data_IF_215838050772
#
_entry.id   IF_215838050772
#
_cell.length_a   1.000
_cell.length_b   1.000
_cell.length_c   1.000
_cell.angle_alpha   90.00
_cell.angle_beta   90.00
_cell.angle_gamma   90.00
#
_symmetry.space_group_name_H-M   'P 1'
#
loop_
_entity.id
_entity.type
_entity.pdbx_description
1 polymer ?
#
# COMPACT_ATOMS: atom_id res chain seq x y z
N UNK A 1 -52.63 19.54 24.18
CA UNK A 1 -52.17 18.43 24.80
C UNK A 1 -51.89 16.95 24.09
N UNK A 2 -52.22 17.40 22.64
CA UNK A 2 -51.89 16.25 21.69
C UNK A 2 -50.17 16.04 21.33
N UNK A 3 -49.51 17.75 21.11
CA UNK A 3 -48.00 17.53 21.03
C UNK A 3 -47.31 16.69 22.17
N UNK A 4 -47.61 16.81 23.40
CA UNK A 4 -46.77 16.56 24.72
C UNK A 4 -46.82 14.47 24.63
N UNK A 5 -48.03 14.20 23.60
CA UNK A 5 -48.26 12.39 23.81
C UNK A 5 -47.45 12.34 22.75
N UNK A 6 -47.43 12.93 21.47
CA UNK A 6 -46.15 12.31 20.56
C UNK A 6 -44.76 12.71 20.82
N UNK A 7 -44.18 13.54 21.81
CA UNK A 7 -42.98 13.66 22.18
C UNK A 7 -42.76 12.50 23.24
N UNK A 8 -43.37 11.65 23.96
CA UNK A 8 -43.53 10.60 24.66
C UNK A 8 -43.51 9.29 24.04
N UNK A 9 -44.24 9.43 23.54
CA UNK A 9 -44.51 8.29 22.12
C UNK A 9 -42.92 7.86 21.45
N UNK A 10 -42.53 8.93 20.89
CA UNK A 10 -41.37 9.38 20.35
C UNK A 10 -39.88 8.76 21.47
N UNK A 11 -39.84 9.33 22.59
CA UNK A 11 -38.87 9.05 23.81
C UNK A 11 -39.04 7.66 23.77
N UNK A 12 -39.94 6.86 23.93
CA UNK A 12 -40.09 5.57 24.38
C UNK A 12 -39.86 4.80 23.66
N UNK A 13 -40.35 5.24 22.35
CA UNK A 13 -39.64 4.34 20.92
C UNK A 13 -38.09 4.12 20.97
N UNK A 14 -37.48 5.24 21.18
CA UNK A 14 -35.94 5.41 21.24
C UNK A 14 -35.19 5.01 22.19
N UNK A 15 -35.95 5.08 23.46
CA UNK A 15 -35.42 4.17 24.54
C UNK A 15 -35.35 2.52 24.63
N UNK A 16 -36.92 1.93 23.55
CA UNK A 16 -37.34 0.76 23.38
C UNK A 16 -35.96 0.28 23.20
N UNK A 17 -35.72 0.91 21.53
CA UNK A 17 -34.60 0.13 20.54
C UNK A 17 -32.78 0.66 21.18
N UNK A 18 -33.00 0.94 22.42
CA UNK A 18 -31.62 0.91 23.12
C UNK A 18 -31.66 -0.32 24.26
N UNK A 19 -32.60 -0.94 24.36
CA UNK A 19 -33.20 -2.26 25.71
C UNK A 19 -33.01 -3.48 25.30
N UNK A 20 -33.33 -3.56 23.60
CA UNK A 20 -33.33 -5.05 23.08
C UNK A 20 -31.80 -5.25 22.97
N UNK A 21 -31.24 -6.27 23.33
CA UNK A 21 -29.93 -6.61 23.10
C UNK A 21 -29.91 -6.94 21.91
N UNK A 22 -28.86 -6.15 20.85
CA UNK A 22 -28.90 -6.87 19.20
C UNK A 22 -27.72 -8.17 19.35
N UNK A 23 -28.25 -9.14 20.03
CA UNK A 23 -27.80 -10.30 20.19
C UNK A 23 -28.60 -11.66 19.75
N UNK A 24 -30.17 -11.02 18.90
CA UNK A 24 -30.92 -12.07 18.38
C UNK A 24 -31.29 -11.26 16.94
N UNK A 25 -30.32 -11.30 15.92
CA UNK A 25 -30.70 -11.79 14.98
C UNK A 25 -29.73 -12.41 13.81
N UNK A 26 -28.54 -13.28 14.62
CA UNK A 26 -27.40 -13.19 13.66
C UNK A 26 -28.37 -14.54 12.77
N UNK A 27 -28.55 -14.04 11.72
CA UNK A 27 -29.03 -14.57 10.20
C UNK A 27 -27.55 -15.84 9.80
N UNK A 28 -28.42 -16.70 9.55
CA UNK A 28 -27.84 -18.68 9.66
C UNK A 28 -26.36 -18.30 9.84
N UNK A 29 -25.95 -19.33 10.48
CA UNK A 29 -24.75 -19.71 11.24
C UNK A 29 -24.17 -21.19 9.76
N UNK A 30 -25.02 -21.12 9.22
CA UNK A 30 -24.68 -22.37 7.89
C UNK A 30 -25.03 -21.64 6.53
N UNK A 31 -24.70 -22.07 5.51
CA UNK A 31 -24.06 -21.47 4.28
C UNK A 31 -25.72 -21.80 3.30
N UNK A 32 -25.99 -20.86 2.26
CA UNK A 32 -27.20 -21.47 2.02
C UNK A 32 -26.79 -23.23 1.39
N UNK A 33 -28.36 -23.72 1.30
CA UNK A 33 -28.87 -25.17 0.86
C UNK A 33 -27.78 -26.05 -0.45
N UNK A 34 -27.39 -24.55 -1.22
CA UNK A 34 -26.58 -24.98 -2.29
C UNK A 34 -25.25 -25.98 -2.17
N UNK A 35 -24.86 -25.38 -0.49
CA UNK A 35 -23.14 -25.88 0.22
C UNK A 35 -23.51 -27.02 0.52
N UNK A 36 -24.61 -28.24 0.37
CA UNK A 36 -24.52 -29.36 1.16
C UNK A 36 -24.48 -29.04 2.30
N UNK A 37 -25.13 -27.97 2.80
CA UNK A 37 -25.37 -28.13 4.25
C UNK A 37 -24.36 -27.40 5.19
N UNK A 38 -23.14 -26.96 4.91
CA UNK A 38 -22.10 -26.68 4.91
C UNK A 38 -22.23 -25.24 5.96
N UNK A 39 -21.29 -25.36 6.67
CA UNK A 39 -21.36 -23.62 7.77
C UNK A 39 -20.40 -22.85 6.80
N UNK A 40 -19.70 -21.51 7.16
CA UNK A 40 -19.22 -20.54 6.39
C UNK A 40 -17.95 -21.04 6.94
N UNK A 41 -17.46 -21.46 8.44
CA UNK A 41 -16.20 -21.77 8.18
C UNK A 41 -15.88 -23.16 7.72
N UNK A 42 -16.65 -24.24 7.94
CA UNK A 42 -16.00 -25.22 6.89
C UNK A 42 -16.54 -24.88 5.18
N UNK A 43 -16.88 -23.77 4.90
CA UNK A 43 -16.62 -23.26 3.17
C UNK A 43 -15.09 -22.72 3.23
N UNK A 44 -15.05 -21.81 4.31
CA UNK A 44 -13.55 -20.72 4.81
C UNK A 44 -12.21 -22.23 4.61
N UNK A 45 -12.42 -23.07 5.55
CA UNK A 45 -11.52 -24.09 5.34
C UNK A 45 -11.50 -24.96 4.46
N UNK A 46 -12.79 -25.37 3.77
CA UNK A 46 -12.27 -26.42 2.38
C UNK A 46 -11.49 -25.50 1.40
N UNK A 47 -12.02 -23.86 1.33
CA UNK A 47 -11.57 -22.90 0.20
C UNK A 47 -9.61 -23.06 0.71
N UNK A 48 -9.41 -22.81 1.55
CA UNK A 48 -8.36 -22.74 2.86
C UNK A 48 -7.39 -24.00 2.41
N UNK A 49 -8.19 -25.05 2.44
CA UNK A 49 -7.25 -26.46 2.27
C UNK A 49 -7.42 -26.74 0.54
N UNK A 50 -8.09 -26.10 -0.32
CA UNK A 50 -7.97 -26.02 -1.75
C UNK A 50 -6.47 -24.89 -2.27
N UNK A 51 -6.23 -23.76 -0.88
CA UNK A 51 -5.33 -22.73 -1.84
C UNK A 51 -4.11 -23.06 -1.34
N UNK A 52 -4.21 -23.79 -0.13
CA UNK A 52 -2.35 -24.60 0.54
C UNK A 52 -2.14 -25.43 -0.12
N UNK A 53 -3.05 -26.36 -1.05
CA UNK A 53 -2.17 -27.59 -1.50
C UNK A 53 -2.01 -27.30 -2.16
N UNK A 54 -0.75 -27.53 -2.08
CA UNK A 54 0.53 -27.71 -3.14
C UNK A 54 0.62 -27.82 -4.78
N UNK A 55 -0.40 -29.55 -4.66
CA UNK A 55 -0.61 -29.83 -6.10
C UNK A 55 -1.65 -28.70 -6.95
N UNK A 56 -2.47 -27.35 -6.07
CA UNK A 56 -3.19 -26.97 -6.57
C UNK A 56 -2.13 -25.34 -7.42
N UNK A 57 -0.96 -25.46 -7.20
CA UNK A 57 -0.14 -24.45 -7.23
C UNK A 57 -0.51 -22.39 -7.42
N UNK A 58 -1.01 -22.73 -6.22
CA UNK A 58 -0.80 -21.19 -6.09
C UNK A 58 -0.07 -20.09 -5.56
N UNK A 59 1.18 -21.04 -4.91
CA UNK A 59 2.45 -20.40 -4.37
C UNK A 59 3.70 -20.80 -5.06
N UNK A 60 4.68 -20.36 -5.36
CA UNK A 60 5.97 -20.35 -5.99
C UNK A 60 6.31 -22.09 -5.21
N UNK A 61 7.18 -22.97 -5.87
CA UNK A 61 7.27 -23.99 -5.43
C UNK A 61 8.64 -24.17 -4.39
N UNK A 62 9.79 -22.61 -5.06
CA UNK A 62 11.04 -22.53 -4.05
C UNK A 62 10.88 -21.31 -2.81
N UNK A 63 9.95 -20.36 -2.84
CA UNK A 63 10.13 -19.67 -2.35
C UNK A 63 8.54 -19.20 -0.95
N UNK A 64 7.71 -19.99 -1.78
CA UNK A 64 6.01 -20.05 -1.41
C UNK A 64 5.90 -18.64 -1.22
N UNK A 65 6.02 -17.95 -2.31
CA UNK A 65 5.38 -16.48 -2.87
C UNK A 65 3.96 -16.76 -3.45
N UNK A 66 2.95 -16.29 -2.80
CA UNK A 66 1.70 -16.61 -3.43
C UNK A 66 2.00 -15.74 -5.38
N UNK A 67 1.46 -16.37 -6.08
CA UNK A 67 1.16 -16.23 -7.61
C UNK A 67 0.21 -14.73 -7.28
N UNK A 68 0.31 -14.26 -8.50
CA UNK A 68 -1.07 -12.86 -8.82
C UNK A 68 -2.84 -14.18 -8.89
N UNK A 69 -2.29 -15.40 -9.75
CA UNK A 69 -2.94 -16.13 -9.88
C UNK A 69 -2.59 -17.72 -10.76
N UNK A 70 -3.20 -18.74 -10.31
CA UNK A 70 -2.73 -20.09 -10.60
C UNK A 70 -2.16 -20.10 -12.00
N UNK A 71 -3.42 -19.54 -12.93
CA UNK A 71 -3.31 -19.54 -14.38
C UNK A 71 -2.03 -18.21 -14.85
N UNK A 72 -0.97 -18.86 -15.71
CA UNK A 72 -0.45 -17.83 -16.44
C UNK A 72 -0.32 -16.34 -17.25
N UNK A 73 -1.58 -17.04 -17.89
CA UNK A 73 -1.73 -16.13 -18.91
C UNK A 73 -3.46 -15.03 -18.92
N UNK A 74 -3.04 -14.16 -18.14
CA UNK A 74 -3.78 -12.70 -17.55
C UNK A 74 -3.07 -11.87 -17.41
N UNK A 75 -3.95 -10.84 -17.63
CA UNK A 75 -3.24 -9.03 -18.13
C UNK A 75 -3.96 -8.72 -17.48
N UNK A 76 -4.25 -7.67 -16.21
CA UNK A 76 -5.17 -6.80 -16.26
C UNK A 76 -4.03 -5.71 -15.08
N UNK A 77 -3.39 -5.82 -14.03
CA UNK A 77 -2.12 -4.83 -13.35
C UNK A 77 -1.02 -5.47 -13.74
N UNK A 78 -0.63 -6.75 -13.08
CA UNK A 78 0.09 -7.82 -13.54
C UNK A 78 0.09 -8.21 -15.30
N UNK A 79 1.16 -8.15 -16.28
CA UNK A 79 0.77 -8.61 -17.19
C UNK A 79 0.99 -10.04 -17.55
N UNK A 80 1.83 -10.63 -16.36
CA UNK A 80 1.52 -12.19 -16.64
C UNK A 80 1.39 -12.88 -15.00
N UNK A 81 0.74 -13.90 -15.08
CA UNK A 81 -0.37 -14.43 -13.58
C UNK A 81 0.89 -15.04 -12.73
N UNK A 82 1.61 -15.36 -13.10
CA UNK A 82 3.02 -15.81 -12.72
C UNK A 82 4.22 -14.41 -11.53
N UNK A 83 3.49 -13.14 -12.36
CA UNK A 83 3.88 -11.91 -11.25
C UNK A 83 2.85 -11.83 -10.29
N UNK A 84 3.63 -11.24 -9.22
CA UNK A 84 2.72 -10.90 -7.98
C UNK A 84 2.65 -9.93 -7.45
N UNK A 85 1.98 -9.33 -6.59
CA UNK A 85 1.57 -8.19 -5.84
C UNK A 85 2.09 -7.80 -4.82
N UNK A 86 2.49 -6.54 -4.16
CA UNK A 86 2.26 -6.38 -2.55
C UNK A 86 0.90 -6.81 -2.19
N UNK A 87 -0.52 -6.72 -2.88
CA UNK A 87 -1.51 -7.17 -2.57
C UNK A 87 -1.73 -8.54 -2.56
N UNK A 88 -1.02 -9.26 -3.48
CA UNK A 88 -1.51 -10.69 -3.46
C UNK A 88 -0.53 -11.16 -1.69
N UNK A 89 0.46 -10.54 -1.54
CA UNK A 89 1.12 -10.53 -0.09
C UNK A 89 0.39 -10.11 1.07
N UNK A 90 -0.45 -9.29 0.94
CA UNK A 90 -1.36 -8.56 2.17
C UNK A 90 -2.76 -9.15 1.77
N UNK A 91 -3.07 -10.18 1.19
CA UNK A 91 -4.37 -11.09 1.10
C UNK A 91 -3.51 -12.83 1.71
N UNK A 92 -2.31 -12.95 1.38
CA UNK A 92 -2.12 -14.11 2.28
C UNK A 92 -2.00 -13.72 3.55
N UNK A 93 -1.36 -12.61 3.65
CA UNK A 93 -1.31 -12.26 5.28
C UNK A 93 -3.43 -12.47 6.18
N UNK A 94 -3.81 -11.82 5.18
CA UNK A 94 -5.14 -11.83 5.68
C UNK A 94 -5.91 -13.74 5.67
N UNK A 95 -5.53 -14.25 4.67
CA UNK A 95 -5.78 -15.20 4.71
C UNK A 95 -5.68 -16.27 5.81
N UNK A 96 -4.29 -16.32 6.40
CA UNK A 96 -3.47 -16.48 7.31
C UNK A 96 -4.34 -16.55 8.96
N UNK A 97 -4.20 -14.93 8.63
CA UNK A 97 -5.28 -14.28 10.40
C UNK A 97 -6.66 -14.81 10.03
N UNK A 98 -7.71 -15.31 9.20
CA UNK A 98 -8.49 -16.00 9.60
C UNK A 98 -8.50 -17.41 9.67
N UNK A 99 -7.55 -18.12 8.80
CA UNK A 99 -7.26 -19.25 9.32
C UNK A 99 -6.69 -19.66 11.05
N UNK A 100 -5.72 -19.07 11.54
CA UNK A 100 -5.35 -18.68 12.63
C UNK A 100 -7.05 -18.63 13.77
N UNK A 101 -7.77 -17.36 13.07
CA UNK A 101 -8.99 -17.30 14.16
C UNK A 101 -9.71 -18.78 13.98
N UNK A 102 -10.31 -19.58 13.18
CA UNK A 102 -10.97 -20.76 12.87
C UNK A 102 -10.11 -22.00 14.09
N UNK A 103 -8.98 -22.02 13.47
CA UNK A 103 -7.98 -23.29 13.81
C UNK A 103 -7.72 -23.12 15.15
N UNK A 104 -7.09 -21.97 16.05
CA UNK A 104 -5.95 -21.48 16.73
C UNK A 104 -4.82 -21.90 16.67
N UNK A 105 -4.32 -22.38 15.04
CA UNK A 105 -2.99 -22.42 14.99
C UNK A 105 -2.52 -21.03 13.53
N UNK A 106 -1.91 -20.31 14.61
CA UNK A 106 -0.95 -18.81 14.30
C UNK A 106 0.01 -19.46 13.67
N UNK A 107 1.10 -19.95 13.34
CA UNK A 107 2.37 -20.92 13.02
C UNK A 107 2.22 -20.43 11.21
N UNK A 108 1.05 -20.41 10.62
CA UNK A 108 0.97 -19.73 9.28
C UNK A 108 0.94 -18.51 8.98
N UNK A 109 0.60 -17.87 9.76
CA UNK A 109 0.19 -16.08 9.53
C UNK A 109 1.49 -15.76 9.84
N UNK A 110 2.55 -16.06 10.92
CA UNK A 110 4.34 -15.79 11.02
C UNK A 110 5.25 -16.40 9.86
N UNK A 111 4.34 -17.78 9.03
CA UNK A 111 4.82 -17.70 8.26
C UNK A 111 4.93 -16.79 6.82
N UNK A 112 3.76 -16.28 6.38
CA UNK A 112 2.88 -15.64 5.83
C UNK A 112 3.74 -14.15 6.01
N UNK A 113 4.09 -13.65 7.07
CA UNK A 113 4.70 -12.23 7.15
C UNK A 113 6.00 -12.16 6.81
N UNK A 114 6.94 -13.86 7.13
CA UNK A 114 7.88 -14.11 7.12
C UNK A 114 8.53 -14.11 5.43
N UNK A 115 7.35 -14.57 4.65
CA UNK A 115 7.76 -14.49 3.19
C UNK A 115 7.79 -13.07 2.35
N UNK A 116 6.83 -12.28 3.34
CA UNK A 116 6.32 -10.49 2.58
C UNK A 116 8.35 -10.07 3.36
N UNK A 117 8.48 -10.11 4.26
CA UNK A 117 9.81 -10.13 4.60
C UNK A 117 11.03 -10.32 3.78
N UNK A 118 10.99 -11.25 3.56
CA UNK A 118 11.76 -12.22 2.66
C UNK A 118 11.80 -11.44 1.47
N UNK A 119 10.86 -11.50 0.75
CA UNK A 119 10.99 -11.34 -0.56
C UNK A 119 10.44 -9.73 -1.25
N UNK A 120 9.19 -9.79 -0.57
CA UNK A 120 8.45 -8.33 -1.08
C UNK A 120 8.63 -6.98 -0.48
N UNK A 121 9.56 -6.80 0.89
CA UNK A 121 10.51 -5.83 1.23
C UNK A 121 12.02 -5.80 0.94
N UNK A 122 12.30 -4.69 0.35
CA UNK A 122 13.47 -4.54 0.22
C UNK A 122 14.46 -4.44 1.20
N UNK A 123 15.95 -5.65 1.24
CA UNK A 123 16.54 -5.44 2.54
C UNK A 123 17.62 -4.20 2.42
N UNK A 124 18.24 -4.39 3.25
CA UNK A 124 19.43 -3.44 3.26
C UNK A 124 20.44 -3.25 2.43
N UNK A 125 20.51 -4.43 1.54
CA UNK A 125 21.10 -5.05 0.94
C UNK A 125 20.91 -4.15 -0.84
N UNK A 126 19.19 -4.24 -0.82
CA UNK A 126 18.91 -3.76 -2.21
C UNK A 126 18.31 -2.68 -1.93
N UNK A 127 18.25 -2.20 -0.69
CA UNK A 127 18.22 -0.44 -0.89
C UNK A 127 19.47 0.22 -0.20
N UNK A 128 20.63 -0.25 -0.51
CA UNK A 128 21.97 0.44 -0.43
C UNK A 128 22.20 1.70 -0.59
N UNK A 129 22.52 2.68 0.12
CA UNK A 129 23.20 4.42 0.17
C UNK A 129 21.38 4.98 0.30
N UNK A 130 20.82 4.41 0.89
CA UNK A 130 19.70 4.98 1.15
C UNK A 130 19.80 6.47 2.18
N UNK A 131 20.66 5.56 3.12
CA UNK A 131 21.16 6.78 4.45
C UNK A 131 21.79 7.61 3.85
N UNK A 132 21.75 8.37 2.31
CA UNK A 132 22.49 9.66 1.72
C UNK A 132 21.25 10.21 1.23
N UNK A 133 20.48 9.65 1.34
CA UNK A 133 19.16 10.85 1.18
C UNK A 133 18.61 12.37 2.21
N UNK A 134 18.33 12.97 1.16
CA UNK A 134 18.49 14.41 2.10
C UNK A 134 16.56 14.88 2.01
N UNK A 135 16.13 15.15 3.44
CA UNK A 135 14.70 15.39 3.38
C UNK A 135 14.92 16.84 2.57
N UNK A 136 15.62 17.62 2.48
CA UNK A 136 15.20 19.35 2.40
C UNK A 136 15.49 19.16 0.57
N UNK A 137 16.26 18.22 -0.09
CA UNK A 137 16.31 18.26 -1.68
C UNK A 137 15.32 16.54 -1.92
N UNK A 138 14.44 16.25 -1.42
CA UNK A 138 13.82 14.70 -1.88
C UNK A 138 13.74 13.95 -2.98
N UNK A 139 13.70 14.84 -4.18
CA UNK A 139 14.07 14.64 -5.94
C UNK A 139 14.19 15.60 -6.57
N UNK A 140 14.24 15.16 -7.81
CA UNK A 140 14.33 16.12 -8.79
C UNK A 140 12.62 16.05 -9.78
N UNK A 141 11.95 17.13 -9.87
CA UNK A 141 10.91 17.63 -10.66
C UNK A 141 10.72 16.95 -12.08
N UNK A 142 10.24 15.77 -12.25
CA UNK A 142 9.67 15.91 -13.95
C UNK A 142 8.14 15.92 -13.99
N UNK A 143 7.77 16.59 -14.94
CA UNK A 143 5.83 16.70 -15.33
C UNK A 143 5.22 14.93 -15.83
N UNK A 144 4.59 14.73 -15.40
CA UNK A 144 3.57 13.71 -15.83
C UNK A 144 2.78 14.08 -17.38
N UNK A 145 2.51 13.34 -18.21
CA UNK A 145 1.81 13.60 -19.69
C UNK A 145 0.46 12.68 -19.83
N UNK A 146 0.02 13.05 -20.86
CA UNK A 146 -1.35 12.19 -20.89
C UNK A 146 -1.39 11.02 -21.68
N UNK A 147 0.29 10.95 -22.24
CA UNK A 147 0.13 9.84 -23.28
C UNK A 147 1.55 9.32 -23.57
N UNK A 148 1.72 7.83 -23.62
CA UNK A 148 2.65 7.30 -23.47
C UNK A 148 4.24 8.01 -24.29
N UNK A 149 3.42 8.26 -25.62
CA UNK A 149 4.29 8.95 -26.85
C UNK A 149 4.78 10.55 -26.41
N UNK A 150 4.39 11.08 -25.28
CA UNK A 150 5.42 12.70 -24.53
C UNK A 150 6.91 11.88 -23.62
N UNK A 151 7.03 10.48 -23.24
CA UNK A 151 7.94 10.03 -22.38
C UNK A 151 8.94 9.58 -23.03
N UNK A 152 10.48 9.82 -23.11
CA UNK A 152 10.66 10.23 -21.78
C UNK A 152 10.51 11.82 -20.81
N UNK A 153 9.96 11.95 -19.92
CA UNK A 153 10.31 13.49 -18.69
C UNK A 153 11.76 13.72 -18.78
N UNK A 154 11.51 15.29 -18.88
CA UNK A 154 12.56 16.08 -18.53
C UNK A 154 12.87 16.34 -17.01
N UNK A 155 13.91 15.89 -16.41
CA UNK A 155 14.32 16.35 -15.30
C UNK A 155 15.04 17.68 -15.04
N UNK A 156 13.58 18.61 -14.13
CA UNK A 156 14.11 19.65 -14.04
C UNK A 156 14.70 20.35 -13.26
N UNK A 157 16.18 20.22 -13.00
CA UNK A 157 17.20 20.62 -11.89
C UNK A 157 17.14 21.42 -11.31
N UNK A 158 16.82 22.87 -11.87
CA UNK A 158 17.44 24.38 -11.72
C UNK A 158 16.49 24.92 -12.12
N UNK A 159 15.34 24.86 -12.71
CA UNK A 159 14.05 25.33 -13.35
C UNK A 159 12.55 25.06 -12.35
N UNK A 160 12.85 24.15 -11.38
CA UNK A 160 11.62 23.74 -10.38
C UNK A 160 12.27 23.14 -9.00
N UNK A 161 11.67 24.24 -7.93
CA UNK A 161 12.19 24.00 -6.54
C UNK A 161 11.13 22.87 -5.96
N UNK A 162 11.82 21.71 -5.18
CA UNK A 162 10.43 20.59 -4.52
C UNK A 162 10.33 21.31 -3.34
N UNK A 163 9.57 20.76 -2.50
CA UNK A 163 9.49 21.36 -1.15
C UNK A 163 10.30 20.40 -0.08
N UNK A 164 9.81 19.91 0.64
CA UNK A 164 10.78 19.01 2.15
C UNK A 164 10.27 18.03 2.64
N UNK A 165 10.50 17.07 2.59
CA UNK A 165 9.72 15.73 3.39
C UNK A 165 10.20 15.94 5.10
N UNK A 166 8.58 16.24 5.50
CA UNK A 166 8.68 16.32 7.52
C UNK A 166 9.36 15.08 7.82
N UNK A 167 8.76 13.90 7.84
CA UNK A 167 8.82 12.85 8.03
C UNK A 167 9.81 11.76 8.45
N UNK A 168 11.34 11.72 7.43
CA UNK A 168 12.00 10.98 7.03
C UNK A 168 12.86 10.98 8.58
N UNK A 169 13.54 12.47 9.04
CA UNK A 169 14.16 12.14 10.54
C UNK A 169 13.59 11.81 11.25
N UNK A 170 12.12 11.70 11.29
CA UNK A 170 11.61 10.99 12.56
C UNK A 170 10.95 9.89 12.44
N UNK A 171 11.23 9.35 11.40
CA UNK A 171 11.18 7.76 11.11
C UNK A 171 12.49 7.25 11.01
N UNK A 172 13.25 7.41 10.62
CA UNK A 172 14.81 7.32 10.41
C UNK A 172 15.10 7.15 12.00
N UNK A 173 15.43 8.17 12.64
CA UNK A 173 15.76 8.09 14.65
C UNK A 173 14.84 7.27 14.89
N UNK A 174 13.58 6.33 14.58
CA UNK A 174 13.03 5.54 15.13
C UNK A 174 13.24 3.96 14.92
N UNK A 175 13.95 3.98 13.35
CA UNK A 175 14.16 2.67 12.56
C UNK A 175 15.42 2.48 11.76
N UNK A 176 16.17 3.60 12.08
CA UNK A 176 17.55 3.37 10.79
C UNK A 176 17.13 4.08 9.52
N UNK A 177 18.14 4.09 8.73
CA UNK A 177 17.82 4.54 7.20
C UNK A 177 16.90 3.63 6.04
N UNK A 178 16.56 2.71 6.44
CA UNK A 178 16.14 1.90 5.37
C UNK A 178 14.59 2.09 5.87
N UNK A 179 13.95 1.67 3.93
CA UNK A 179 12.30 1.79 4.13
C UNK A 179 11.81 0.46 4.41
N UNK A 180 10.89 0.39 5.29
CA UNK A 180 9.94 -1.03 5.54
C UNK A 180 8.77 -0.94 4.82
N UNK A 181 8.18 -1.19 3.56
CA UNK A 181 7.49 -0.90 2.81
C UNK A 181 7.29 -1.90 1.61
N UNK A 182 6.45 -2.12 1.23
CA UNK A 182 6.63 -3.41 0.20
C UNK A 182 6.88 -2.54 -1.23
N UNK A 183 7.87 -3.47 -2.17
CA UNK A 183 7.86 -2.96 -3.25
C UNK A 183 6.23 -3.61 -4.32
N UNK A 184 5.67 -2.83 -4.67
CA UNK A 184 4.61 -3.19 -5.42
C UNK A 184 3.93 -4.72 -6.35
N UNK A 185 5.58 -4.79 -6.85
CA UNK A 185 5.86 -5.99 -7.93
C UNK A 185 6.79 -6.73 -8.22
N UNK A 186 6.44 -7.94 -8.59
CA UNK A 186 7.32 -8.78 -8.31
C UNK A 186 7.22 -10.47 -9.45
N UNK A 187 8.12 -10.55 -10.15
CA UNK A 187 8.16 -11.64 -10.86
C UNK A 187 8.61 -12.78 -10.14
N UNK A 188 7.77 -13.49 -10.09
CA UNK A 188 8.25 -14.61 -8.73
C UNK A 188 9.27 -15.68 -9.37
N UNK A 189 8.89 -15.81 -10.74
CA UNK A 189 9.78 -17.05 -11.47
C UNK A 189 10.78 -16.80 -12.52
N UNK A 190 11.09 -15.46 -12.27
CA UNK A 190 12.24 -15.16 -13.24
C UNK A 190 11.86 -15.09 -14.46
N UNK A 191 10.48 -15.32 -15.05
CA UNK A 191 9.92 -15.40 -16.63
C UNK A 191 10.51 -14.15 -17.15
N UNK A 192 10.74 -13.21 -17.01
CA UNK A 192 11.47 -12.17 -17.49
C UNK A 192 12.15 -11.94 -17.36
N UNK A 193 13.35 -12.99 -16.86
CA UNK A 193 14.71 -12.96 -16.95
C UNK A 193 15.68 -11.96 -16.47
N UNK A 194 15.20 -10.91 -15.28
CA UNK A 194 15.63 -9.85 -14.41
C UNK A 194 17.03 -10.21 -13.91
N UNK A 195 16.48 -11.30 -13.21
CA UNK A 195 16.88 -12.15 -12.39
C UNK A 195 18.36 -13.22 -12.55
N UNK A 196 18.00 -14.01 -11.70
CA UNK A 196 18.98 -14.67 -11.58
C UNK A 196 18.38 -16.56 -11.41
N UNK A 197 18.04 -17.31 -12.34
CA UNK A 197 17.74 -18.40 -12.36
C UNK A 197 16.28 -18.86 -12.49
N UNK A 198 15.50 -19.24 -11.30
CA UNK A 198 13.58 -18.83 -11.03
C UNK A 198 14.01 -17.93 -9.67
N UNK A 199 14.77 -17.40 -9.21
CA UNK A 199 14.73 -16.21 -7.93
C UNK A 199 13.95 -15.51 -8.18
N UNK A 200 13.01 -15.33 -7.41
CA UNK A 200 11.69 -14.28 -6.74
C UNK A 200 12.38 -12.59 -7.42
N UNK A 201 12.17 -11.58 -8.40
CA UNK A 201 13.06 -10.46 -8.68
C UNK A 201 11.97 -9.15 -8.81
N UNK A 202 12.58 -8.67 -8.26
CA UNK A 202 11.95 -6.85 -8.10
C UNK A 202 11.45 -6.35 -9.27
N UNK A 203 10.83 -6.14 -10.40
CA UNK A 203 10.16 -5.30 -11.47
C UNK A 203 9.51 -4.28 -11.38
N UNK A 204 8.94 -3.61 -12.15
CA UNK A 204 8.11 -2.51 -12.62
C UNK A 204 7.45 -2.30 -14.11
N UNK A 205 6.83 -2.14 -14.36
CA UNK A 205 6.07 -2.05 -15.37
C UNK A 205 5.66 -0.12 -15.81
N UNK A 206 4.20 0.10 -15.12
CA UNK A 206 4.07 1.68 -15.17
C UNK A 206 5.08 3.10 -14.78
N UNK A 207 5.07 3.45 -15.87
CA UNK A 207 6.06 4.79 -15.63
C UNK A 207 5.35 6.09 -16.44
N UNK A 208 4.85 5.75 -17.70
CA UNK A 208 4.62 7.01 -18.71
C UNK A 208 3.04 6.80 -18.62
N UNK A 209 2.68 7.68 -17.70
CA UNK A 209 1.36 8.77 -17.22
C UNK A 209 -0.16 7.76 -17.67
N UNK A 210 -0.80 8.93 -17.60
CA UNK A 210 -2.37 8.07 -17.21
C UNK A 210 -3.24 7.01 -18.31
N UNK A 211 -2.70 7.39 -19.87
CA UNK A 211 -3.06 6.17 -20.94
C UNK A 211 -2.06 4.98 -20.73
N UNK A 212 -0.99 5.20 -20.11
CA UNK A 212 -0.42 3.59 -19.79
C UNK A 212 -1.03 2.99 -19.68
N UNK A 213 -2.03 2.15 -20.56
CA UNK A 213 -2.33 0.75 -20.18
C UNK A 213 -1.32 -0.63 -19.47
N UNK A 214 -1.81 -1.25 -18.80
CA UNK A 214 -1.38 -2.55 -19.13
C UNK A 214 -0.69 -3.46 -19.89
N UNK A 215 -1.30 -2.77 -21.14
CA UNK A 215 -0.83 -3.89 -22.88
C UNK A 215 0.48 -2.87 -23.16
N UNK A 216 0.56 -1.54 -22.72
CA UNK A 216 1.77 -0.44 -23.23
C UNK A 216 2.56 -0.84 -22.89
N UNK A 217 2.82 -1.24 -21.03
CA UNK A 217 4.33 -0.36 -20.54
C UNK A 217 4.98 -1.56 -21.02
N UNK A 218 6.25 -1.17 -20.67
CA UNK A 218 7.57 -2.17 -20.90
C UNK A 218 8.11 -2.62 -19.69
N UNK A 219 7.75 -4.07 -19.40
CA UNK A 219 8.39 -4.59 -17.88
C UNK A 219 9.90 -4.03 -18.24
N UNK A 220 10.28 -3.85 -16.54
CA UNK A 220 11.93 -3.64 -16.06
C UNK A 220 12.45 -3.80 -15.21
N UNK A 221 13.77 -3.76 -15.09
CA UNK A 221 14.46 -4.00 -13.34
C UNK A 221 14.01 -3.20 -12.76
N UNK A 222 14.14 -3.25 -11.29
CA UNK A 222 13.65 -2.35 -10.43
C UNK A 222 15.07 -1.83 -9.99
N UNK A 223 16.09 -3.23 -10.19
CA UNK A 223 17.68 -2.79 -9.90
C UNK A 223 18.35 -2.65 -11.31
N UNK A 224 18.60 -1.46 -11.62
CA UNK A 224 18.72 -0.92 -13.12
C UNK A 224 20.43 -1.03 -12.63
N UNK A 225 21.04 -1.99 -13.68
CA UNK A 225 22.24 -2.34 -13.75
C UNK A 225 22.90 -2.22 -14.92
N UNK A 226 22.10 -1.42 -16.19
CA UNK A 226 22.51 -1.69 -17.79
C UNK A 226 22.72 -3.15 -18.17
N UNK A 227 22.10 -3.90 -17.55
CA UNK A 227 22.48 -5.14 -17.92
C UNK A 227 21.13 -5.59 -19.63
N UNK A 228 20.19 -5.24 -19.20
CA UNK A 228 19.15 -4.86 -20.24
C UNK A 228 18.79 -3.95 -20.80
N UNK A 229 18.03 -3.88 -22.35
CA UNK A 229 17.63 -2.82 -22.60
C UNK A 229 18.64 -1.88 -23.66
N UNK A 230 18.47 -0.77 -23.34
CA UNK A 230 19.41 0.24 -24.08
C UNK A 230 20.59 0.56 -23.45
N UNK A 231 21.23 1.31 -23.87
CA UNK A 231 22.63 2.23 -23.43
C UNK A 231 22.72 2.59 -22.02
N UNK A 232 21.50 3.02 -21.98
CA UNK A 232 21.31 3.57 -20.41
C UNK A 232 20.46 2.71 -19.68
N UNK A 233 20.04 0.99 -19.85
CA UNK A 233 19.64 0.34 -19.65
C UNK A 233 17.62 0.85 -19.92
N UNK A 234 16.67 0.55 -19.29
CA UNK A 234 15.41 1.60 -19.51
C UNK A 234 15.10 2.63 -18.99
N UNK A 235 16.10 3.72 -18.55
CA UNK A 235 15.94 4.82 -17.86
C UNK A 235 15.41 5.79 -18.73
N UNK A 236 15.92 5.86 -20.50
CA UNK A 236 15.95 6.83 -20.94
C UNK A 236 14.51 6.69 -22.20
N UNK A 237 13.88 5.59 -21.37
CA UNK A 237 12.31 5.51 -21.95
C UNK A 237 11.26 6.13 -20.81
N UNK A 238 11.70 6.14 -19.63
CA UNK A 238 10.86 7.35 -18.71
C UNK A 238 11.42 8.81 -18.20
N UNK A 239 12.68 9.18 -18.12
CA UNK A 239 12.90 10.56 -17.54
C UNK A 239 14.40 11.10 -19.00
N UNK A 240 14.09 12.12 -19.13
CA UNK A 240 15.50 12.85 -19.73
C UNK A 240 16.42 13.57 -18.77
N UNK A 241 17.66 12.63 -18.56
CA UNK A 241 18.75 13.77 -18.03
C UNK A 241 20.30 13.74 -18.38
N UNK A 242 20.49 14.62 -18.10
CA UNK A 242 22.59 14.55 -19.05
C UNK A 242 23.46 13.97 -19.33
N UNK A 243 22.62 13.03 -17.84
CA UNK A 243 23.53 11.54 -18.24
C UNK A 243 22.59 10.52 -16.46
N UNK A 244 22.98 9.32 -17.35
CA UNK A 244 22.15 8.27 -16.76
C UNK A 244 23.47 7.07 -15.54
N UNK A 245 22.81 6.70 -14.42
CA UNK A 245 23.69 6.23 -13.66
C UNK A 245 22.93 4.56 -13.13
N UNK A 246 23.56 3.62 -12.93
CA UNK A 246 22.83 2.34 -12.21
C UNK A 246 22.49 2.59 -10.82
N UNK A 247 21.16 2.39 -11.13
CA UNK A 247 20.61 2.67 -9.44
C UNK A 247 19.32 1.67 -9.43
N UNK A 248 18.63 1.83 -8.45
CA UNK A 248 17.61 1.20 -7.76
C UNK A 248 16.65 1.95 -7.40
N UNK A 249 15.56 1.41 -7.82
CA UNK A 249 14.45 2.56 -6.99
C UNK A 249 12.65 0.94 -7.07
N UNK A 250 11.96 1.60 -5.98
CA UNK A 250 10.94 0.74 -5.35
C UNK A 250 9.58 1.60 -5.36
N UNK A 251 8.65 1.19 -5.91
CA UNK A 251 7.33 2.25 -5.33
C UNK A 251 6.43 0.67 -4.77
N UNK A 252 5.98 1.84 -3.30
CA UNK A 252 4.73 0.63 -2.94
C UNK A 252 3.24 1.16 -3.43
N UNK A 253 2.44 0.16 -3.09
CA UNK A 253 1.27 0.35 -3.23
C UNK A 253 0.31 0.43 -1.71
N UNK A 254 -0.36 1.86 -1.48
CA UNK A 254 0.00 1.85 0.46
C UNK A 254 -1.84 1.16 0.57
N UNK A 255 -2.48 0.64 -0.61
CA UNK A 255 -3.99 0.10 0.19
C UNK A 255 -3.09 -1.45 0.70
N UNK A 256 -2.05 -2.25 0.13
CA UNK A 256 -1.63 -3.49 0.41
C UNK A 256 -0.71 -3.34 2.11
N UNK A 257 -0.07 -2.64 2.04
CA UNK A 257 0.07 -2.10 3.23
C UNK A 257 -0.97 -1.98 4.33
N UNK A 258 -2.11 -1.28 4.00
CA UNK A 258 -3.31 -0.84 4.90
C UNK A 258 -3.64 -2.17 5.19
N UNK A 259 -4.24 -3.14 4.11
CA UNK A 259 -4.91 -4.39 4.29
C UNK A 259 -3.75 -5.06 5.28
N UNK A 260 -2.47 -5.54 4.92
CA UNK A 260 -1.75 -6.11 5.85
C UNK A 260 -1.89 -5.81 7.81
N UNK A 261 -1.80 -4.36 7.68
CA UNK A 261 -1.96 -4.21 9.04
C UNK A 261 -3.05 -4.25 9.65
N UNK A 262 -4.50 -4.12 8.79
CA UNK A 262 -5.77 -4.31 9.24
C UNK A 262 -5.92 -6.11 9.67
N UNK A 263 -4.83 -6.60 8.30
CA UNK A 263 -5.27 -8.44 9.30
C UNK A 263 -4.49 -8.18 10.17
N UNK A 264 -3.16 -8.21 10.49
CA UNK A 264 -2.60 -8.03 11.40
C UNK A 264 -3.08 -7.69 13.23
N UNK A 265 -3.84 -6.28 13.02
CA UNK A 265 -4.87 -5.92 14.17
C UNK A 265 -6.26 -7.10 14.56
N UNK A 266 -6.46 -7.61 13.21
CA UNK A 266 -7.56 -8.58 13.64
C UNK A 266 -6.51 -10.45 14.07
N UNK A 267 -6.04 -10.71 13.54
CA UNK A 267 -5.08 -11.75 13.92
C UNK A 267 -4.78 -11.46 15.66
N UNK A 268 -4.21 -10.34 16.19
CA UNK A 268 -3.77 -10.07 17.33
C UNK A 268 -5.25 -9.78 18.02
N UNK A 269 -6.21 -9.21 17.71
CA UNK A 269 -7.38 -9.18 18.68
C UNK A 269 -7.78 -10.85 19.26
N UNK A 270 -8.22 -11.56 17.90
CA UNK A 270 -8.61 -12.77 17.89
C UNK A 270 -6.98 -14.04 18.72
N UNK A 271 -5.97 -14.11 18.35
CA UNK A 271 -4.81 -14.54 19.73
C UNK A 271 -5.35 -14.32 20.82
N UNK A 272 -5.28 -12.70 20.81
CA UNK A 272 -5.95 -12.48 22.35
C UNK A 272 -6.52 -12.83 22.91
N UNK A 273 -8.11 -13.25 22.25
CA UNK A 273 -9.31 -13.60 22.97
C UNK A 273 -8.68 -15.48 23.44
N UNK A 274 -8.00 -15.58 22.03
CA UNK A 274 -7.67 -17.23 22.60
C UNK A 274 -6.14 -18.01 23.65
N UNK A 275 -5.87 -16.15 24.34
CA UNK A 275 -4.82 -16.69 25.08
C UNK A 275 -3.21 -16.76 24.39
N UNK A 276 -3.13 -16.19 22.91
CA UNK A 276 -2.02 -16.82 22.34
C UNK A 276 -1.82 -15.31 21.56
N UNK A 277 -1.65 -14.47 22.22
CA UNK A 277 -1.13 -13.34 21.99
C UNK A 277 0.04 -12.93 21.59
N UNK A 278 1.22 -13.91 22.54
CA UNK A 278 2.66 -13.63 22.16
C UNK A 278 3.27 -14.20 20.91
N UNK A 279 2.53 -15.09 20.52
CA UNK A 279 2.66 -15.32 18.82
C UNK A 279 2.66 -14.21 18.06
N UNK A 280 1.53 -13.22 18.08
CA UNK A 280 1.62 -12.40 16.99
C UNK A 280 2.39 -11.01 17.71
N UNK A 281 2.75 -10.54 18.55
CA UNK A 281 3.48 -9.61 19.06
C UNK A 281 4.60 -8.83 17.95
N UNK A 282 5.57 -9.96 17.47
CA UNK A 282 6.59 -9.60 16.28
C UNK A 282 5.76 -8.87 15.43
N UNK A 283 4.68 -9.55 14.70
CA UNK A 283 3.66 -9.02 13.76
C UNK A 283 3.49 -7.80 14.14
N UNK A 284 3.06 -7.74 15.02
CA UNK A 284 1.88 -6.09 15.70
C UNK A 284 3.31 -5.16 15.36
N UNK A 285 4.68 -5.28 16.29
CA UNK A 285 5.35 -4.33 15.88
C UNK A 285 6.14 -3.99 14.80
N UNK A 286 6.23 -5.10 13.77
CA UNK A 286 6.42 -4.96 12.21
C UNK A 286 5.57 -3.92 11.42
N UNK A 287 4.32 -4.27 11.92
CA UNK A 287 2.85 -3.71 11.19
C UNK A 287 3.23 -2.06 11.69
N UNK A 288 3.00 -2.20 12.80
CA UNK A 288 3.08 -0.68 13.60
C UNK A 288 4.23 -0.05 12.77
N UNK A 289 5.64 -0.31 12.27
CA UNK A 289 6.49 -0.17 11.53
C UNK A 289 6.26 0.64 10.31
N UNK A 290 5.58 -0.72 9.39
CA UNK A 290 5.12 -0.49 8.36
C UNK A 290 4.12 0.84 8.14
N UNK A 291 3.48 0.92 9.04
CA UNK A 291 2.47 2.05 9.49
C UNK A 291 3.40 3.47 9.72
N UNK A 292 4.11 3.56 10.17
CA UNK A 292 5.12 4.73 10.28
C UNK A 292 6.04 4.94 8.95
N UNK A 293 6.19 3.87 8.27
CA UNK A 293 6.43 4.15 6.50
C UNK A 293 5.74 4.83 5.84
N UNK A 294 4.60 4.21 5.99
CA UNK A 294 3.40 4.85 5.29
C UNK A 294 3.01 6.19 5.42
N UNK A 295 3.20 6.74 6.28
CA UNK A 295 3.32 8.63 6.35
C UNK A 295 3.44 9.13 5.19
N UNK A 296 5.02 8.30 4.31
CA UNK A 296 4.94 9.15 3.21
C UNK A 296 4.14 8.94 1.70
N UNK A 297 3.30 8.15 1.73
CA UNK A 297 2.20 8.13 1.35
C UNK A 297 1.18 9.62 1.49
N UNK A 298 0.97 10.15 2.46
CA UNK A 298 0.80 11.22 2.92
C UNK A 298 1.12 12.57 2.31
N UNK A 299 2.17 12.73 1.33
CA UNK A 299 2.39 13.67 0.81
C UNK A 299 2.25 13.99 -0.50
N UNK A 300 2.49 15.50 -1.14
CA UNK A 300 2.40 15.51 -2.53
C UNK A 300 3.66 14.62 -3.01
N UNK A 301 3.71 14.59 -4.12
CA UNK A 301 4.46 13.82 -5.11
C UNK A 301 5.90 14.77 -4.79
N UNK A 302 6.31 15.66 -5.12
CA UNK A 302 7.38 16.40 -4.98
C UNK A 302 7.10 17.56 -3.65
N UNK A 303 6.07 17.15 -2.50
CA UNK A 303 6.39 18.30 -1.43
C UNK A 303 5.92 19.20 -1.55
N UNK A 304 5.01 19.57 -2.82
CA UNK A 304 4.83 21.09 -3.32
C UNK A 304 3.14 21.34 -1.96
N UNK A 305 2.89 22.51 -1.67
CA UNK A 305 1.92 22.59 -1.16
C UNK A 305 0.43 22.40 -1.61
N UNK A 306 -0.57 21.72 -0.67
CA UNK A 306 -2.23 21.68 -1.28
C UNK A 306 -2.66 22.76 -1.31
N UNK A 307 -3.24 22.83 -2.61
CA UNK A 307 -4.04 23.42 -3.45
C UNK A 307 -3.39 24.50 -4.33
N UNK A 308 -2.30 24.66 -4.39
CA UNK A 308 -1.20 25.50 -4.60
C UNK A 308 -1.64 25.69 -6.40
N UNK A 309 -1.87 25.35 -7.13
CA UNK A 309 -2.15 24.89 -8.50
C UNK A 309 -1.06 25.70 -9.31
N UNK A 310 0.14 25.44 -8.91
CA UNK A 310 1.42 25.70 -8.90
C UNK A 310 2.94 25.06 -8.45
N UNK A 311 3.73 24.89 -9.17
CA UNK A 311 4.77 24.43 -8.54
C UNK A 311 5.17 24.97 -7.23
N UNK A 312 5.02 25.28 -6.21
CA UNK A 312 4.79 26.33 -4.85
C UNK A 312 5.45 24.49 -4.02
N UNK A 313 6.96 25.12 -3.62
CA UNK A 313 7.31 23.81 -2.77
C UNK A 313 6.84 24.31 -1.21
N UNK A 314 6.69 23.07 -0.86
CA UNK A 314 6.18 22.84 1.05
C UNK A 314 7.10 23.14 1.78
N UNK A 315 6.68 23.32 2.88
CA UNK A 315 7.43 23.04 4.10
C UNK A 315 6.76 22.83 5.26
N UNK A 316 7.60 21.76 5.71
CA UNK A 316 6.56 20.75 7.13
C UNK A 316 5.06 20.05 6.12
N UNK A 317 4.44 20.43 6.92
CA UNK A 317 3.08 19.95 6.69
C UNK A 317 1.90 20.26 5.97
N UNK A 318 2.39 21.13 5.24
CA UNK A 318 1.68 21.97 3.88
C UNK A 318 1.58 21.31 3.01
N UNK A 319 2.34 20.71 2.44
CA UNK A 319 2.63 19.32 1.51
C UNK A 319 0.97 17.69 1.75
N UNK A 320 1.02 17.67 2.88
CA UNK A 320 0.61 16.64 3.51
C UNK A 320 -1.00 17.19 2.96
N UNK A 321 -1.50 15.46 2.28
CA UNK A 321 -2.66 15.65 2.45
C UNK A 321 -3.66 14.90 2.99
N UNK A 322 -2.66 13.68 4.03
CA UNK A 322 -3.34 12.93 4.80
C UNK A 322 -4.36 12.14 3.92
N UNK A 323 -4.11 11.57 3.10
CA UNK A 323 -4.90 10.41 2.50
C UNK A 323 -3.60 9.52 2.06
N UNK A 324 -4.29 8.03 1.89
CA UNK A 324 -3.57 7.42 0.78
C UNK A 324 -3.36 7.80 -0.47
N UNK A 325 -2.40 8.26 -1.17
CA UNK A 325 -2.31 8.50 -2.59
C UNK A 325 -1.65 6.88 -3.29
N UNK A 326 -1.71 7.22 -4.36
CA UNK A 326 -1.65 6.15 -5.68
C UNK A 326 -0.12 5.51 -5.29
N UNK A 327 1.07 6.33 -4.39
CA UNK A 327 2.29 5.47 -3.85
C UNK A 327 3.32 6.41 -3.24
N UNK A 328 3.97 6.14 -2.63
CA UNK A 328 5.18 6.83 -2.10
C UNK A 328 6.10 5.71 -3.08
N UNK A 329 7.24 6.35 -3.79
CA UNK A 329 8.26 5.71 -4.73
C UNK A 329 9.71 6.26 -4.06
N UNK A 330 10.70 5.56 -3.96
CA UNK A 330 12.37 5.65 -3.15
C UNK A 330 13.30 4.95 -4.28
N UNK A 331 14.74 5.73 -4.30
CA UNK A 331 15.51 4.95 -5.42
C UNK A 331 17.01 5.50 -4.83
N UNK A 332 17.85 5.18 -5.08
CA UNK A 332 19.24 5.78 -4.63
C UNK A 332 20.34 5.05 -6.07
N UNK A 333 21.63 5.64 -5.96
CA UNK A 333 22.81 5.18 -6.78
C UNK A 333 22.90 3.91 -6.53
N UNK A 334 23.57 2.97 -7.65
CA UNK A 334 24.53 1.76 -7.53
C UNK A 334 25.75 2.41 -7.63
N UNK A 335 26.56 1.95 -6.46
CA UNK A 335 27.91 2.63 -6.20
C UNK A 335 28.23 4.16 -6.63
N UNK A 336 27.10 5.23 -6.11
CA UNK A 336 27.01 6.32 -5.96
C UNK A 336 26.34 6.72 -4.75
N UNK A 337 26.46 7.91 -4.29
CA UNK A 337 26.01 7.80 -3.13
C UNK A 337 25.01 8.99 -2.98
N UNK A 338 23.83 8.92 -3.60
CA UNK A 338 22.48 9.70 -4.07
C UNK A 338 21.47 9.09 -4.11
N UNK A 339 20.06 9.27 -3.17
CA UNK A 339 19.12 8.76 -2.92
C UNK A 339 17.48 9.58 -2.83
N UNK A 340 16.70 9.49 -3.59
CA UNK A 340 15.33 10.19 -3.48
C UNK A 340 14.18 9.40 -3.34
N UNK A 341 12.92 10.72 -2.64
CA UNK A 341 11.90 10.03 -2.31
C UNK A 341 10.65 10.72 -2.33
N UNK A 342 9.65 9.96 -3.56
CA UNK A 342 8.32 10.95 -3.70
C UNK A 342 7.15 10.59 -3.05
N UNK A 343 6.40 11.22 -2.83
CA UNK A 343 4.84 11.09 -2.35
C UNK A 343 3.93 10.65 -3.56
N UNK A 344 2.70 10.88 -3.36
CA UNK A 344 1.72 10.93 -4.97
C UNK A 344 0.71 12.52 -4.81
N UNK A 345 0.73 12.57 -5.22
CA UNK A 345 -0.09 14.01 -5.80
C UNK A 345 -1.47 13.91 -6.46
N UNK A 346 -1.93 12.43 -6.61
CA UNK A 346 -3.39 11.44 -6.71
C UNK A 346 -3.45 10.68 -5.68
N UNK A 347 -5.04 10.77 -5.32
CA UNK A 347 -5.51 10.01 -3.91
C UNK A 347 -6.98 9.61 -4.86
N UNK A 348 -7.14 7.86 -4.56
CA UNK A 348 -8.59 7.46 -5.25
C UNK A 348 -9.03 6.85 -4.00
N UNK A 349 -10.60 6.51 -3.77
CA UNK A 349 -10.92 6.66 -2.63
C UNK A 349 -10.96 5.23 -2.12
N UNK A 350 -10.96 4.20 -3.30
CA UNK A 350 -10.01 2.76 -2.87
C UNK A 350 -8.96 2.30 -2.42
N UNK A 351 -8.11 3.20 -2.41
CA UNK A 351 -6.74 2.98 -1.24
C UNK A 351 -6.74 3.18 -0.33
N UNK A 352 -7.95 3.65 0.48
CA UNK A 352 -8.38 4.52 1.54
C UNK A 352 -8.32 3.13 2.79
N UNK A 353 -7.83 3.21 3.79
CA UNK A 353 -8.34 2.36 5.11
C UNK A 353 -8.05 3.17 6.21
N UNK A 354 -9.58 3.87 6.49
CA UNK A 354 -9.68 4.52 7.57
C UNK A 354 -9.75 3.55 9.11
N UNK A 355 -9.95 1.89 9.02
CA UNK A 355 -9.60 1.11 9.90
C UNK A 355 -8.69 0.56 10.06
N UNK A 356 -7.32 0.47 9.13
CA UNK A 356 -5.44 0.93 9.47
C UNK A 356 -5.36 2.36 10.46
N UNK A 357 -5.77 2.92 9.67
CA UNK A 357 -5.20 4.13 10.21
C UNK A 357 -6.16 4.40 11.48
N UNK A 358 -6.81 4.02 11.96
CA UNK A 358 -7.52 4.22 13.22
C UNK A 358 -7.02 2.88 14.25
N UNK A 359 -6.52 2.15 13.52
CA UNK A 359 -5.62 1.02 13.96
C UNK A 359 -4.11 1.77 14.96
N UNK A 360 -3.40 2.09 14.05
CA UNK A 360 -2.35 3.29 13.89
C UNK A 360 -2.60 4.35 14.80
N UNK A 361 -3.66 5.15 15.51
CA UNK A 361 -3.96 6.33 15.86
C UNK A 361 -4.48 5.58 17.57
N UNK A 362 -5.00 4.31 17.53
CA UNK A 362 -5.63 4.49 18.55
C UNK A 362 -5.63 3.01 19.09
N UNK A 363 -4.96 2.44 18.57
CA UNK A 363 -4.81 1.18 19.13
C UNK A 363 -3.28 1.13 20.34
N UNK A 364 -3.39 0.72 21.43
CA UNK A 364 -1.64 1.06 21.79
C UNK A 364 -0.73 0.35 21.48
N UNK A 365 -1.12 -1.09 21.35
CA UNK A 365 -0.19 -1.97 20.97
C UNK A 365 -0.03 -1.72 19.55
N UNK A 366 -0.52 -0.88 18.50
CA UNK A 366 0.39 -0.87 17.23
C UNK A 366 0.48 0.65 17.30
N UNK A 367 0.61 1.59 18.14
CA UNK A 367 0.96 2.71 17.99
C UNK A 367 2.50 2.73 17.36
N UNK A 368 2.90 3.40 16.16
CA UNK A 368 4.08 3.82 15.70
C UNK A 368 5.25 4.03 16.75
N UNK A 369 6.30 3.67 16.36
CA UNK A 369 7.60 4.61 17.13
C UNK A 369 7.97 5.65 17.52
N UNK A 370 7.70 6.21 15.81
CA UNK A 370 8.29 7.39 15.52
C UNK A 370 7.77 8.89 16.63
N UNK A 371 8.09 10.02 16.91
CA UNK A 371 7.39 10.90 17.78
C UNK A 371 6.02 11.55 16.81
N UNK A 372 6.20 11.77 15.87
CA UNK A 372 5.15 12.46 14.80
C UNK A 372 3.98 11.13 14.40
N UNK A 373 4.35 9.89 14.36
CA UNK A 373 3.28 9.12 14.01
C UNK A 373 2.41 8.63 14.50
N UNK A 374 1.96 8.71 15.48
CA UNK A 374 0.45 8.54 16.18
C UNK A 374 -0.40 9.91 16.00
N UNK A 375 0.07 10.86 15.41
CA UNK A 375 -0.25 11.97 15.59
C UNK A 375 -0.84 12.63 13.69
N UNK A 376 -0.09 12.04 13.17
CA UNK A 376 -0.52 12.16 11.85
C UNK A 376 -1.51 10.69 11.76
N UNK A 377 -1.22 9.71 11.72
CA UNK A 377 -2.25 8.64 11.49
C UNK A 377 -3.91 9.05 12.23
N UNK A 378 -4.16 9.92 13.42
CA UNK A 378 -5.09 10.34 14.08
C UNK A 378 -5.82 11.59 12.72
N UNK A 379 -4.60 12.57 12.20
CA UNK A 379 -4.99 13.22 11.16
C UNK A 379 -5.82 12.47 9.82
N UNK A 380 -5.26 11.63 9.41
CA UNK A 380 -5.38 10.92 8.93
C UNK A 380 -6.46 9.66 8.32
N UNK A 381 -6.51 9.50 9.55
CA UNK A 381 -8.13 8.59 9.85
C UNK A 381 -9.66 9.89 10.02
N UNK A 382 -9.23 10.57 10.41
CA UNK A 382 -10.19 11.62 10.28
C UNK A 382 -10.71 12.34 8.65
N UNK A 383 -9.29 12.67 7.73
CA UNK A 383 -9.27 12.82 6.71
C UNK A 383 -10.17 12.22 5.61
N UNK A 384 -9.50 10.66 6.05
CA UNK A 384 -10.07 9.27 5.11
C UNK A 384 -11.58 9.55 5.13
N UNK A 385 -12.34 9.77 6.35
CA UNK A 385 -13.34 9.49 6.57
C UNK A 385 -14.36 10.76 5.59
N UNK A 386 -13.40 12.32 5.86
CA UNK A 386 -14.01 13.39 5.37
C UNK A 386 -13.89 13.02 3.96
N UNK A 387 -12.77 12.10 2.78
CA UNK A 387 -12.69 12.32 1.76
C UNK A 387 -14.13 10.98 1.11
N UNK A 388 -14.01 10.21 1.72
CA UNK A 388 -15.56 9.08 1.51
C UNK A 388 -16.86 9.73 1.42
N UNK A 389 -16.92 10.79 2.43
CA UNK A 389 -18.47 11.59 2.74
C UNK A 389 -18.46 12.34 1.46
N UNK A 390 -17.19 12.99 0.87
CA UNK A 390 -17.45 14.41 0.37
C UNK A 390 -17.61 13.41 -1.26
N UNK A 391 -16.69 12.10 -1.28
CA UNK A 391 -17.25 11.83 -2.72
C UNK A 391 -18.47 10.73 -3.14
N UNK A 392 -19.34 10.39 -1.64
CA UNK A 392 -20.18 9.90 -2.21
C UNK A 392 -21.08 10.43 -3.51
N UNK A 393 -21.73 9.75 -3.80
CA UNK A 393 -22.96 10.09 -4.80
C UNK A 393 -24.05 10.36 -4.75
N UNK A 394 -24.83 10.79 -4.96
CA UNK A 394 -26.56 11.21 -4.69
C UNK A 394 -27.08 9.37 -4.73
N UNK A 395 -26.60 8.27 -5.23
CA UNK A 395 -27.24 7.13 -5.58
C UNK A 395 -26.38 6.09 -4.69
N UNK A 396 -25.35 6.62 -3.94
CA UNK A 396 -24.88 6.72 -3.12
C UNK A 396 -23.52 5.73 -3.41
N UNK A 397 -22.73 5.64 -4.47
CA UNK A 397 -21.62 4.97 -4.40
C UNK A 397 -20.56 5.96 -4.25
N UNK A 398 -19.32 5.76 -4.18
CA UNK A 398 -18.17 6.63 -4.10
C UNK A 398 -17.27 6.81 -5.20
N UNK A 399 -17.27 8.22 -6.04
CA UNK A 399 -16.36 8.61 -6.50
C UNK A 399 -15.15 8.34 -6.84
N UNK A 400 -14.20 8.80 -7.70
CA UNK A 400 -12.98 8.17 -7.99
C UNK A 400 -12.23 8.82 -6.57
N UNK A 401 -11.43 10.35 -6.76
CA UNK A 401 -10.99 10.59 -6.03
C UNK A 401 -10.35 12.11 -5.88
N UNK A 402 -9.39 12.65 -5.99
CA UNK A 402 -8.43 14.25 -5.80
C UNK A 402 -7.47 13.73 -6.17
N UNK A 403 -6.77 15.49 -6.69
CA UNK A 403 -5.30 15.75 -6.81
C UNK A 403 -4.97 16.69 -6.59
N UNK A 404 -3.46 17.15 -6.63
CA UNK A 404 -2.76 18.43 -6.27
C UNK A 404 -1.94 18.97 -7.03
N UNK A 405 -1.86 17.87 -8.15
CA UNK A 405 -1.19 18.13 -9.37
C UNK A 405 -2.36 18.05 -10.38
N UNK A 406 -2.74 19.12 -10.95
CA UNK A 406 -3.86 19.13 -12.15
C UNK A 406 -2.84 18.55 -13.41
N UNK A 407 -3.53 17.51 -14.12
CA UNK A 407 -2.41 17.05 -15.60
C UNK A 407 -1.09 16.20 -14.74
N UNK A 408 -0.85 16.06 -14.03
CA UNK A 408 0.40 15.75 -13.14
C UNK A 408 1.46 16.64 -13.47
N UNK A 409 1.21 18.24 -13.65
CA UNK A 409 2.03 19.20 -13.76
C UNK A 409 2.03 20.84 -12.98
N UNK A 410 1.06 20.41 -11.69
CA UNK A 410 0.65 21.30 -10.97
C UNK A 410 -0.27 22.56 -11.72
N UNK A 411 -0.90 21.79 -12.47
CA UNK A 411 -1.55 23.32 -13.98
C UNK A 411 -3.03 23.78 -12.47
N UNK A 412 -3.46 24.81 -13.23
CA UNK A 412 -4.11 25.56 -12.46
C UNK A 412 -5.82 24.44 -12.58
N UNK A 413 -6.51 24.32 -11.97
CA UNK A 413 -7.95 23.50 -11.84
C UNK A 413 -8.84 23.96 -13.15
N UNK A 414 -9.37 23.69 -13.61
CA UNK A 414 -10.80 24.37 -14.45
C UNK A 414 -11.42 25.41 -14.48
#
# INVERSE_FOLDING_TARGET
MVKRRISILIAVAMLVALVVPMTALAGPVKAPDSYNGYSYEELFMDLYGKIKDPANGYFSSDEGIPYHSLETLIIEAPDYGHVTTSEAFSYYTWLEAMYGQFSGNWAPLAESWKVMEDWIIPDSTEQRGMSSYTPNSPATYADEYEDPMYYPSELQFDSVTVGSDPVHNDITSAYGPDIYLMHWLMDVDNWYGYGTGTRATFINTFQRGEEESVWEAIPHPSIEEFKFGGQNGFLDLYTIDQSYAQQWRYTNAPDAEGRAIQSIYWAWKWAKEQGKESQISDMVAKSAKMGDYMRADMFDKYFMKIGAQAKTPGSGYDSAHYLMAWYTAWGGGIGSSWAWKIGCSHAHFGYQNPFAAWVLAEVPEFAPKSSGGKKDWQESYARQVEFYQWLQSAEGGIAGGATNSWNGRYEKYP
#
